data_IF_691343985981
#
_entry.id   IF_691343985981
#
_cell.length_a   1.000
_cell.length_b   1.000
_cell.length_c   1.000
_cell.angle_alpha   90.00
_cell.angle_beta   90.00
_cell.angle_gamma   90.00
#
_symmetry.space_group_name_H-M   'P 1'
#
loop_
_entity.id
_entity.type
_entity.pdbx_description
1 polymer ?
#
# COMPACT_ATOMS: atom_id res chain seq x y z
N UNK A 1 5.47 -21.96 -51.26
CA UNK A 1 6.43 -21.68 -49.97
C UNK A 1 5.82 -20.38 -49.35
N UNK A 2 4.75 -20.73 -48.23
CA UNK A 2 4.44 -19.99 -47.46
C UNK A 2 5.34 -18.94 -46.41
N UNK A 3 5.21 -17.52 -46.74
CA UNK A 3 6.09 -16.59 -45.96
C UNK A 3 5.46 -17.22 -44.06
N UNK A 4 7.24 -17.45 -43.65
CA UNK A 4 7.26 -17.71 -41.75
C UNK A 4 7.08 -16.47 -41.36
N UNK A 5 7.46 -15.26 -42.14
CA UNK A 5 7.49 -14.26 -41.34
C UNK A 5 6.70 -13.53 -40.50
N UNK A 6 4.79 -13.95 -40.49
CA UNK A 6 4.19 -12.98 -39.68
C UNK A 6 4.07 -13.69 -38.28
N UNK A 7 4.57 -14.49 -37.60
CA UNK A 7 4.09 -15.01 -36.62
C UNK A 7 5.19 -14.49 -35.16
N UNK A 8 6.08 -13.91 -35.42
CA UNK A 8 7.16 -12.98 -34.47
C UNK A 8 6.68 -11.94 -33.79
N UNK A 9 5.92 -11.31 -34.45
CA UNK A 9 5.20 -9.75 -34.03
C UNK A 9 4.38 -10.39 -32.93
N UNK A 10 3.52 -11.20 -32.80
CA UNK A 10 2.70 -11.39 -32.02
C UNK A 10 3.19 -11.73 -30.24
N UNK A 11 3.69 -12.79 -30.41
CA UNK A 11 4.94 -13.11 -28.86
C UNK A 11 5.42 -12.04 -28.38
N UNK A 12 6.17 -11.12 -29.62
CA UNK A 12 7.09 -9.98 -28.85
C UNK A 12 5.84 -9.10 -28.09
N UNK A 13 5.42 -8.69 -28.91
CA UNK A 13 4.10 -7.53 -28.08
C UNK A 13 3.70 -7.90 -26.89
N UNK A 14 2.56 -9.67 -27.34
CA UNK A 14 2.39 -9.75 -25.98
C UNK A 14 3.46 -10.04 -24.80
N UNK A 15 5.07 -10.50 -24.90
CA UNK A 15 6.01 -10.60 -23.77
C UNK A 15 6.15 -9.32 -22.90
N UNK A 16 6.02 -8.07 -23.66
CA UNK A 16 5.98 -6.72 -23.24
C UNK A 16 4.92 -6.24 -22.57
N UNK A 17 3.52 -7.09 -22.86
CA UNK A 17 2.64 -6.17 -22.49
C UNK A 17 2.35 -7.23 -20.96
N UNK A 18 2.77 -8.81 -20.77
CA UNK A 18 2.81 -9.26 -19.60
C UNK A 18 3.97 -8.67 -18.48
N UNK A 19 5.07 -8.32 -19.31
CA UNK A 19 6.29 -7.62 -18.44
C UNK A 19 5.91 -6.54 -18.13
N UNK A 20 5.15 -5.31 -18.09
CA UNK A 20 4.61 -4.80 -17.89
C UNK A 20 3.61 -4.45 -17.24
N UNK A 21 2.86 -5.75 -17.32
CA UNK A 21 1.78 -5.68 -16.57
C UNK A 21 2.01 -6.44 -15.20
N UNK A 22 3.70 -6.95 -15.28
CA UNK A 22 4.18 -8.18 -13.79
C UNK A 22 4.39 -6.99 -13.27
N UNK A 23 5.41 -5.98 -13.79
CA UNK A 23 6.09 -4.75 -13.41
C UNK A 23 5.53 -3.81 -12.87
N UNK A 24 4.27 -4.15 -12.53
CA UNK A 24 3.20 -3.25 -11.91
C UNK A 24 2.80 -2.48 -12.79
N UNK A 25 3.24 -2.72 -14.27
CA UNK A 25 2.05 -1.72 -15.07
C UNK A 25 1.69 -0.18 -14.79
N UNK A 26 0.83 0.21 -15.40
CA UNK A 26 0.18 1.75 -15.22
C UNK A 26 -0.60 1.59 -13.73
N UNK A 27 -0.40 0.64 -13.01
CA UNK A 27 -0.78 0.80 -11.48
C UNK A 27 -1.87 1.70 -10.68
N UNK A 28 -0.52 2.94 -11.12
CA UNK A 28 -0.98 4.25 -10.77
C UNK A 28 -2.13 5.02 -11.33
N UNK A 29 -2.65 4.08 -12.87
CA UNK A 29 -3.62 4.82 -13.86
C UNK A 29 -4.66 3.40 -13.86
N UNK A 30 -4.68 2.83 -13.31
CA UNK A 30 -5.70 1.38 -13.12
C UNK A 30 -7.01 1.72 -12.39
N UNK A 31 -6.48 2.71 -10.60
CA UNK A 31 -7.60 2.71 -10.19
C UNK A 31 -7.76 4.39 -10.16
N UNK A 32 -9.02 4.64 -9.32
CA UNK A 32 -9.55 6.19 -8.59
C UNK A 32 -9.30 6.51 -7.73
N UNK A 33 -8.97 4.95 -6.60
CA UNK A 33 -8.99 4.93 -5.37
C UNK A 33 -7.83 4.38 -4.83
N UNK A 34 -7.22 4.90 -3.64
CA UNK A 34 -5.94 4.14 -3.29
C UNK A 34 -5.88 4.53 -1.93
N UNK A 35 -5.15 3.43 -1.29
CA UNK A 35 -5.44 3.98 -0.16
C UNK A 35 -3.42 3.74 0.22
N UNK A 36 -2.76 4.70 0.45
CA UNK A 36 -1.74 4.70 1.04
C UNK A 36 -1.51 3.86 2.70
N UNK A 37 -0.47 3.06 2.83
CA UNK A 37 0.12 2.73 3.79
C UNK A 37 1.54 2.85 4.29
N UNK A 38 1.15 4.05 5.16
CA UNK A 38 3.05 4.47 5.39
C UNK A 38 3.13 4.68 6.77
N UNK A 39 4.37 3.23 6.34
CA UNK A 39 5.44 3.18 7.99
C UNK A 39 6.36 4.24 7.74
N UNK A 40 6.96 4.69 8.89
CA UNK A 40 7.80 5.47 8.54
C UNK A 40 8.33 5.43 10.37
N UNK A 41 9.72 5.52 10.72
CA UNK A 41 10.34 5.29 11.43
C UNK A 41 11.73 6.15 12.22
N UNK A 42 12.26 6.55 13.16
CA UNK A 42 13.46 7.46 13.13
C UNK A 42 14.62 6.87 13.10
N UNK A 43 15.75 7.66 12.71
CA UNK A 43 16.59 6.40 12.25
C UNK A 43 17.32 6.32 13.56
N UNK A 44 16.81 6.60 15.04
CA UNK A 44 17.55 6.33 16.26
C UNK A 44 16.90 5.04 16.26
N UNK A 45 15.74 4.53 15.75
CA UNK A 45 15.16 3.16 16.17
C UNK A 45 16.08 2.00 15.83
N UNK A 46 16.13 0.99 16.82
CA UNK A 46 17.05 -0.20 16.38
C UNK A 46 16.25 -0.88 15.48
N UNK A 47 14.53 -1.03 15.68
CA UNK A 47 13.50 -2.07 15.28
C UNK A 47 13.12 -1.39 14.26
N UNK A 48 12.96 0.00 13.76
CA UNK A 48 12.02 0.84 12.83
C UNK A 48 11.98 0.07 11.21
N UNK A 49 13.34 0.02 10.72
CA UNK A 49 13.15 -1.30 9.60
C UNK A 49 12.16 -2.54 9.81
N UNK A 50 12.84 -2.76 10.93
CA UNK A 50 12.25 -4.22 11.52
C UNK A 50 10.27 -4.41 11.46
N UNK A 51 10.01 -3.29 12.15
CA UNK A 51 8.54 -2.98 12.60
C UNK A 51 7.73 -2.52 11.00
N UNK A 52 8.57 -2.46 9.82
CA UNK A 52 8.33 -1.99 8.66
C UNK A 52 8.10 -2.68 7.68
N UNK A 53 8.73 -4.30 7.59
CA UNK A 53 9.06 -5.00 6.81
C UNK A 53 7.83 -6.15 7.69
N UNK A 54 7.35 -6.36 8.86
CA UNK A 54 6.09 -6.89 9.49
C UNK A 54 4.71 -6.24 9.48
N UNK A 55 5.12 -5.11 9.15
CA UNK A 55 3.80 -4.02 8.50
C UNK A 55 3.83 -4.87 7.00
N UNK A 56 4.45 -4.57 5.89
CA UNK A 56 4.41 -5.42 4.61
C UNK A 56 3.82 -6.75 4.83
N UNK A 57 3.92 -7.91 5.97
CA UNK A 57 3.56 -9.27 6.05
C UNK A 57 2.18 -9.18 6.31
N UNK A 58 1.89 -8.28 7.32
CA UNK A 58 0.50 -8.00 7.59
C UNK A 58 -0.70 -7.14 6.71
N UNK A 59 -0.25 -6.25 5.85
CA UNK A 59 -0.42 -5.72 4.69
C UNK A 59 -1.40 -6.71 3.77
N UNK A 60 -0.66 -7.94 3.25
CA UNK A 60 -0.94 -8.93 2.56
C UNK A 60 -1.87 -9.86 3.36
N UNK A 61 -1.62 -10.76 4.73
CA UNK A 61 -2.34 -11.63 5.41
C UNK A 61 -3.63 -11.24 6.08
N UNK A 62 -4.04 -9.87 6.40
CA UNK A 62 -4.80 -9.39 7.38
C UNK A 62 -5.55 -8.35 6.46
N UNK A 63 -5.20 -7.12 5.96
CA UNK A 63 -5.95 -5.82 5.62
C UNK A 63 -6.46 -6.24 4.45
N UNK A 64 -5.55 -6.49 3.43
CA UNK A 64 -6.32 -6.82 2.36
C UNK A 64 -7.83 -7.59 2.42
N UNK A 65 -7.77 -9.09 2.95
CA UNK A 65 -8.98 -9.56 3.59
C UNK A 65 -9.74 -8.96 4.34
N UNK A 66 -9.58 -8.36 4.97
CA UNK A 66 -10.52 -6.84 5.63
C UNK A 66 -10.68 -6.08 4.69
N UNK A 67 -10.59 -5.56 4.06
CA UNK A 67 -10.76 -4.71 3.05
C UNK A 67 -11.92 -5.47 2.19
N UNK A 68 -11.43 -6.29 1.17
CA UNK A 68 -12.27 -7.31 0.60
C UNK A 68 -13.38 -7.77 1.66
N UNK A 69 -13.96 -8.20 2.86
CA UNK A 69 -15.04 -8.13 3.25
C UNK A 69 -16.36 -6.89 3.28
N UNK A 70 -15.66 -5.80 3.23
CA UNK A 70 -16.43 -4.53 3.10
C UNK A 70 -17.28 -4.39 1.96
N UNK A 71 -18.88 -4.31 2.31
CA UNK A 71 -19.68 -4.32 1.40
C UNK A 71 -19.90 -3.95 0.02
N UNK A 72 -19.24 -2.72 -0.08
CA UNK A 72 -19.07 -1.65 -1.39
C UNK A 72 -18.08 -1.86 -2.10
N UNK A 73 -16.78 -3.01 -1.51
CA UNK A 73 -15.34 -3.04 -2.70
C UNK A 73 -15.89 -3.95 -3.37
N UNK A 74 -15.57 -3.77 -4.83
CA UNK A 74 -15.54 -4.99 -5.20
C UNK A 74 -14.35 -6.05 -5.08
N UNK A 75 -13.23 -5.65 -5.19
CA UNK A 75 -11.63 -5.95 -5.04
C UNK A 75 -10.35 -5.04 -4.79
N UNK A 76 -9.63 -5.33 -3.92
CA UNK A 76 -8.30 -4.69 -4.10
C UNK A 76 -7.13 -5.10 -4.13
N UNK A 77 -5.99 -4.27 -4.60
CA UNK A 77 -4.70 -5.06 -5.45
C UNK A 77 -3.39 -3.94 -5.04
N UNK A 78 -2.81 -4.79 -4.08
CA UNK A 78 -1.61 -4.23 -3.45
C UNK A 78 -0.71 -4.21 -4.52
N UNK A 79 -0.57 -3.12 -4.31
CA UNK A 79 0.84 -2.68 -5.87
C UNK A 79 2.03 -3.58 -5.15
N UNK A 80 2.49 -4.38 -6.21
CA UNK A 80 3.87 -5.36 -6.23
C UNK A 80 5.18 -4.36 -5.53
N UNK A 81 5.07 -3.83 -5.87
CA UNK A 81 6.80 -2.77 -5.66
C UNK A 81 5.97 -1.71 -4.41
N UNK A 82 6.62 -1.20 -3.36
CA UNK A 82 6.63 0.00 -2.39
C UNK A 82 6.83 0.82 -3.30
N UNK A 83 6.04 1.59 -3.06
CA UNK A 83 5.83 3.60 -3.84
C UNK A 83 7.06 4.16 -3.14
N UNK A 84 7.49 3.84 -1.52
CA UNK A 84 8.70 4.23 -1.57
C UNK A 84 9.19 3.30 -0.12
N UNK A 85 10.53 3.35 -0.45
CA UNK A 85 11.22 1.85 0.55
C UNK A 85 13.11 2.89 0.76
N UNK A 86 12.27 2.26 2.46
CA UNK A 86 13.81 2.88 3.11
C UNK A 86 14.40 4.12 2.52
N UNK A 87 13.58 5.01 2.39
CA UNK A 87 13.85 6.70 2.15
C UNK A 87 13.48 7.68 2.80
N UNK A 88 14.22 8.65 3.22
CA UNK A 88 13.53 10.21 3.89
C UNK A 88 12.37 10.44 3.38
N UNK A 89 11.35 10.37 4.60
CA UNK A 89 10.00 10.57 4.45
C UNK A 89 9.79 12.37 3.50
N UNK A 90 9.28 12.39 2.59
CA UNK A 90 8.32 13.32 1.99
C UNK A 90 7.90 14.48 2.87
N UNK A 91 7.51 15.31 3.07
CA UNK A 91 6.96 16.25 4.13
C UNK A 91 5.35 16.30 4.02
N UNK A 92 4.94 15.76 3.03
CA UNK A 92 3.67 15.40 3.06
C UNK A 92 3.06 14.10 3.52
N UNK A 93 3.42 13.43 4.16
CA UNK A 93 3.62 12.25 4.90
C UNK A 93 3.79 12.67 6.32
N UNK A 94 4.63 13.55 6.96
CA UNK A 94 5.50 13.24 8.06
C UNK A 94 3.89 13.85 9.22
N UNK A 95 3.95 12.77 10.19
CA UNK A 95 2.97 12.61 11.22
C UNK A 95 4.15 13.33 12.41
N UNK A 96 5.48 12.73 12.01
CA UNK A 96 6.31 13.39 13.66
C UNK A 96 7.98 14.00 12.51
N UNK A 97 8.59 14.35 13.30
CA UNK A 97 10.04 14.98 12.86
C UNK A 97 10.50 15.41 11.85
N UNK A 98 11.70 15.79 11.36
CA UNK A 98 12.66 15.98 10.78
C UNK A 98 12.89 15.09 10.33
N UNK A 99 13.48 14.42 9.07
CA UNK A 99 14.48 13.15 9.17
C UNK A 99 14.46 11.88 9.65
N UNK A 100 12.95 11.23 9.17
CA UNK A 100 12.19 9.88 9.44
C UNK A 100 12.13 8.84 8.11
N UNK A 101 12.58 7.54 8.19
CA UNK A 101 12.56 7.09 7.10
C UNK A 101 11.40 6.85 6.95
N UNK A 102 10.56 5.92 5.65
CA UNK A 102 9.49 5.35 5.26
C UNK A 102 9.59 4.80 4.01
N UNK A 103 8.53 3.49 4.43
CA UNK A 103 8.33 2.32 3.66
C UNK A 103 6.70 3.10 2.99
N UNK A 104 5.77 3.03 1.64
CA UNK A 104 5.16 3.83 1.45
C UNK A 104 4.51 2.40 0.66
N UNK A 105 3.35 1.32 0.70
CA UNK A 105 2.54 1.15 -0.17
C UNK A 105 1.59 1.38 -0.22
N UNK A 106 0.80 1.12 -1.86
CA UNK A 106 -0.29 1.35 -2.48
C UNK A 106 -1.23 0.80 -2.58
N UNK A 107 -2.11 0.54 -2.38
CA UNK A 107 -3.43 -0.46 -2.22
C UNK A 107 -4.66 -0.03 -3.01
N UNK A 108 -4.61 -0.22 -4.29
CA UNK A 108 -5.81 -0.16 -5.07
C UNK A 108 -7.24 0.00 -5.07
N UNK A 109 -8.20 0.25 -4.76
CA UNK A 109 -9.55 0.02 -4.53
C UNK A 109 -10.30 0.15 -5.51
N UNK A 110 -11.03 -1.11 -5.89
CA UNK A 110 -12.49 -1.02 -6.94
C UNK A 110 -13.72 -1.39 -6.41
N UNK A 111 -15.21 -0.40 -6.27
CA UNK A 111 -15.96 -0.38 -5.76
C UNK A 111 -17.15 -0.93 -6.72
N UNK A 112 -17.87 -1.87 -6.02
CA UNK A 112 -18.87 -2.34 -6.79
C UNK A 112 -20.19 -1.51 -7.81
N UNK A 113 -19.81 -0.63 -8.52
CA UNK A 113 -20.47 -0.16 -9.58
C UNK A 113 -21.78 1.12 -8.34
N UNK A 114 -22.04 2.39 -9.02
CA UNK A 114 -22.93 3.44 -8.66
C UNK A 114 -22.63 4.13 -7.57
N UNK A 115 -21.84 4.22 -6.49
CA UNK A 115 -21.35 4.98 -6.04
C UNK A 115 -20.14 5.94 -5.70
N UNK A 116 -20.46 6.63 -7.08
CA UNK A 116 -19.18 7.46 -7.13
C UNK A 116 -19.00 8.36 -5.78
N UNK A 117 -17.83 8.37 -5.27
CA UNK A 117 -17.41 9.36 -4.35
C UNK A 117 -18.09 9.40 -3.12
N UNK A 118 -19.35 9.12 -3.14
CA UNK A 118 -19.92 9.63 -1.84
C UNK A 118 -19.95 9.27 -0.72
N UNK A 119 -19.19 7.71 -0.46
CA UNK A 119 -19.17 7.01 0.70
C UNK A 119 -17.99 6.68 1.01
N UNK A 120 -16.89 7.35 1.34
CA UNK A 120 -16.07 7.20 2.10
C UNK A 120 -15.63 8.62 2.90
N UNK A 121 -16.26 9.39 2.84
CA UNK A 121 -16.89 10.03 4.02
C UNK A 121 -17.24 9.25 5.28
N UNK A 122 -17.81 7.87 4.51
CA UNK A 122 -18.87 7.42 5.38
C UNK A 122 -18.33 5.97 5.38
N UNK A 123 -16.81 5.92 5.60
CA UNK A 123 -16.02 5.06 5.67
C UNK A 123 -16.31 4.57 7.69
N UNK A 124 -17.56 3.74 7.63
CA UNK A 124 -17.68 3.05 8.82
C UNK A 124 -16.38 1.85 8.46
N UNK A 125 -15.66 2.06 8.12
CA UNK A 125 -14.34 1.55 8.02
C UNK A 125 -13.51 2.02 8.23
N UNK A 126 -13.71 3.42 8.98
CA UNK A 126 -11.92 4.14 9.60
C UNK A 126 -12.10 3.18 10.90
N UNK A 127 -13.15 2.10 11.31
CA UNK A 127 -12.62 1.38 12.60
C UNK A 127 -11.88 0.36 12.09
N UNK A 128 -12.31 -0.27 11.07
CA UNK A 128 -11.26 -1.47 10.48
C UNK A 128 -10.01 -0.82 10.58
N UNK A 129 -9.53 0.35 9.52
CA UNK A 129 -8.33 0.41 9.41
C UNK A 129 -7.56 0.98 10.60
N UNK A 130 -7.89 1.84 11.35
CA UNK A 130 -7.83 2.03 13.23
C UNK A 130 -7.60 1.51 13.62
N UNK A 131 -8.07 -0.03 14.02
CA UNK A 131 -8.33 -0.87 14.78
C UNK A 131 -6.84 -2.22 13.73
N UNK A 132 -6.80 -2.14 12.83
CA UNK A 132 -5.50 -2.97 12.17
C UNK A 132 -4.19 -2.19 11.99
N UNK A 133 -4.42 -1.01 12.12
CA UNK A 133 -3.11 -0.08 12.50
C UNK A 133 -2.59 0.06 14.30
N UNK A 134 -3.71 -0.45 14.65
CA UNK A 134 -3.40 -0.18 16.44
C UNK A 134 -2.56 -1.95 17.22
N UNK A 135 -3.70 -2.88 15.80
CA UNK A 135 -3.21 -4.37 16.91
C UNK A 135 -2.09 -4.12 16.22
N UNK A 136 -1.45 -3.62 14.70
CA UNK A 136 -0.27 -3.93 14.33
C UNK A 136 0.85 -3.39 15.04
N UNK A 137 0.29 -2.06 15.77
CA UNK A 137 1.06 -1.16 16.75
C UNK A 137 1.50 -1.77 18.11
N UNK A 138 0.48 -2.71 18.42
CA UNK A 138 -0.05 -2.93 20.15
C UNK A 138 -0.08 -4.31 20.23
N UNK A 139 0.33 -5.35 19.14
CA UNK A 139 -0.31 -6.62 19.30
C UNK A 139 0.62 -7.28 20.31
N UNK A 140 0.84 -8.79 20.27
CA UNK A 140 1.17 -9.56 21.53
C UNK A 140 1.68 -10.06 21.10
N UNK A 141 3.32 -10.34 20.45
CA UNK A 141 3.77 -11.25 19.92
C UNK A 141 5.33 -11.43 20.87
N UNK A 142 6.44 -12.26 20.87
CA UNK A 142 7.63 -12.18 21.74
C UNK A 142 8.34 -10.90 21.05
N UNK A 143 8.55 -10.77 19.57
CA UNK A 143 8.83 -9.78 19.17
C UNK A 143 8.23 -8.47 19.76
N UNK A 144 7.47 -7.90 19.87
CA UNK A 144 6.54 -7.00 19.87
C UNK A 144 6.78 -6.48 21.36
N UNK A 145 7.41 -7.19 22.33
CA UNK A 145 7.88 -6.65 23.68
C UNK A 145 8.83 -5.34 23.71
N UNK A 146 9.84 -6.26 22.91
CA UNK A 146 10.63 -4.87 22.72
C UNK A 146 10.72 -3.75 21.80
N UNK A 147 10.02 -4.02 20.97
CA UNK A 147 9.58 -3.10 20.09
C UNK A 147 8.46 -2.42 20.70
N UNK A 148 7.65 -2.29 21.56
CA UNK A 148 7.05 -1.81 22.52
C UNK A 148 7.87 -0.61 23.39
N UNK A 149 9.11 -0.30 23.79
CA UNK A 149 9.92 0.27 24.00
C UNK A 149 10.46 1.19 23.38
N UNK A 150 10.34 1.28 22.19
CA UNK A 150 10.43 2.04 21.09
C UNK A 150 9.07 2.78 19.94
N UNK A 151 8.24 2.54 20.76
CA UNK A 151 6.68 2.83 19.77
C UNK A 151 6.28 4.43 19.89
N UNK A 152 7.78 5.28 19.96
CA UNK A 152 7.88 6.15 19.51
C UNK A 152 8.25 6.90 18.61
N UNK A 153 9.56 5.83 18.03
CA UNK A 153 10.24 6.03 17.06
C UNK A 153 9.63 5.42 15.64
N UNK A 154 8.39 4.91 15.89
CA UNK A 154 8.16 4.30 14.33
C UNK A 154 6.41 4.93 14.56
N UNK A 155 5.82 4.83 13.26
CA UNK A 155 4.56 4.98 13.26
C UNK A 155 4.01 4.26 11.88
N UNK A 156 2.74 4.34 12.15
CA UNK A 156 1.70 3.50 11.00
C UNK A 156 0.71 4.20 10.95
N UNK A 157 0.50 5.02 9.72
CA UNK A 157 -0.64 5.46 9.01
C UNK A 157 -0.84 5.03 8.02
N UNK A 158 -2.93 5.60 7.89
CA UNK A 158 -3.23 4.82 6.46
C UNK A 158 -4.17 6.05 6.27
N UNK A 159 -3.63 6.08 4.77
CA UNK A 159 -4.15 7.67 4.08
C UNK A 159 -5.05 7.15 2.69
N UNK A 160 -5.78 7.50 2.75
CA UNK A 160 -6.85 7.66 1.40
C UNK A 160 -6.82 8.21 0.43
N UNK A 161 -6.29 8.45 -0.34
CA UNK A 161 -6.08 9.01 -1.63
C UNK A 161 -6.72 8.69 -3.13
N UNK A 162 -7.13 10.16 -3.78
CA UNK A 162 -7.65 9.94 -5.06
C UNK A 162 -6.66 10.04 -6.21
N UNK A 163 -6.76 9.26 -7.16
CA UNK A 163 -5.83 9.32 -8.30
C UNK A 163 -5.20 10.50 -8.45
N UNK A 164 -5.46 11.60 -8.36
CA UNK A 164 -5.04 12.99 -8.41
C UNK A 164 -4.44 13.28 -7.45
N UNK A 165 -4.18 12.92 -6.48
CA UNK A 165 -3.43 13.30 -5.46
C UNK A 165 -2.00 12.47 -5.08
N UNK A 166 -2.18 11.22 -6.04
CA UNK A 166 -1.05 10.07 -6.22
C UNK A 166 0.07 10.95 -6.94
N UNK A 167 -0.33 11.72 -7.87
CA UNK A 167 0.86 12.40 -8.53
C UNK A 167 1.36 13.75 -7.80
N UNK A 168 0.93 14.10 -6.84
CA UNK A 168 1.46 14.86 -5.72
C UNK A 168 2.16 14.60 -4.99
N UNK A 169 2.51 12.98 -4.69
CA UNK A 169 2.97 12.70 -3.33
C UNK A 169 4.31 12.27 -3.95
#
# INVERSE_FOLDING_TARGET
MGNIRNRILPQIAIKTEWQNWLNGGYFNNKYYNYLAIICTYSPKSKYGSLFCDYVSTRIRLQLLFSIEILQDIEYCHLNPKKFLNNQKCPKQFKSVENDWFCNIWLIGIMFKQNKEQKQLETLEGENNLIEFSKRIKFGKNVLETEWVKEIELFDLNLKYLKWTDIFNL
#
